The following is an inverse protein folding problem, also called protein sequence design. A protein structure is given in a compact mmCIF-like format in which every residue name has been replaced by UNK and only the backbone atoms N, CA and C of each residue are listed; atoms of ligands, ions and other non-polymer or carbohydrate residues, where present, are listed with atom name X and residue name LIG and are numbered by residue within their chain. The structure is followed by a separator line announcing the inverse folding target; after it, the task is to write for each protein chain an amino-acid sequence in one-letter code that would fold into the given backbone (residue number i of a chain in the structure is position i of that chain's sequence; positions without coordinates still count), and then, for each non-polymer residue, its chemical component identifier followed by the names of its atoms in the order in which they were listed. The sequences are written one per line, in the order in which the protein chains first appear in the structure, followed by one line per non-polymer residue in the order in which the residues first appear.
data_IF_227038141646
#
_entry.id   IF_227038141646
#
_cell.length_a   1.000
_cell.length_b   1.000
_cell.length_c   1.000
_cell.angle_alpha   90.00
_cell.angle_beta   90.00
_cell.angle_gamma   90.00
#
_symmetry.space_group_name_H-M   'P 1'
#
loop_
_entity.id
_entity.type
_entity.pdbx_description
1 polymer ?
#
# COMPACT_ATOMS: atom_id res chain seq x y z
N UNK A 1 -12.38 9.36 -18.37
CA UNK A 1 -12.97 8.09 -17.31
C UNK A 1 -14.61 8.24 -16.98
N UNK A 2 -15.19 7.37 -17.23
CA UNK A 2 -16.37 7.22 -16.50
C UNK A 2 -16.50 7.47 -14.91
N UNK A 3 -17.30 8.51 -14.89
CA UNK A 3 -17.94 8.97 -13.53
C UNK A 3 -18.91 8.39 -13.18
N UNK A 4 -18.85 7.12 -12.14
CA UNK A 4 -19.44 6.96 -11.24
C UNK A 4 -19.92 7.36 -9.95
N UNK A 5 -21.65 7.67 -9.73
CA UNK A 5 -21.88 8.20 -8.40
C UNK A 5 -22.55 7.24 -7.78
N UNK A 6 -21.45 7.07 -6.12
CA UNK A 6 -22.30 6.65 -5.24
C UNK A 6 -22.45 7.32 -3.76
N UNK A 7 -24.04 6.77 -3.72
CA UNK A 7 -24.45 7.31 -2.28
C UNK A 7 -23.54 6.80 -1.22
N UNK A 8 -23.38 7.74 0.20
CA UNK A 8 -23.47 6.46 1.12
C UNK A 8 -23.56 7.66 2.30
N UNK A 9 -24.59 6.77 3.46
CA UNK A 9 -24.73 7.64 4.16
C UNK A 9 -23.99 7.25 5.32
N UNK A 10 -23.64 8.88 6.33
CA UNK A 10 -22.29 8.81 7.36
C UNK A 10 -23.50 9.99 8.24
N UNK A 11 -23.12 9.82 9.82
CA UNK A 11 -23.18 10.38 10.82
C UNK A 11 -22.96 12.00 10.56
N UNK A 12 -23.25 12.79 10.59
CA UNK A 12 -22.82 13.94 10.33
C UNK A 12 -21.54 14.34 10.98
N UNK A 13 -21.52 13.81 12.19
CA UNK A 13 -19.71 14.55 12.82
C UNK A 13 -18.68 13.80 12.29
N UNK A 14 -19.13 12.44 11.76
CA UNK A 14 -18.20 11.67 10.44
C UNK A 14 -17.69 12.60 9.47
N UNK A 15 -18.83 13.22 8.51
CA UNK A 15 -18.54 13.90 8.19
C UNK A 15 -17.65 15.79 8.36
N UNK A 16 -18.05 15.91 9.50
CA UNK A 16 -17.34 16.97 10.10
C UNK A 16 -15.77 17.05 10.34
N UNK A 17 -15.33 15.85 10.45
CA UNK A 17 -13.95 15.28 10.98
C UNK A 17 -13.76 14.93 9.65
N UNK A 18 -14.03 14.40 8.29
CA UNK A 18 -13.69 14.00 6.83
C UNK A 18 -13.44 15.67 6.22
N UNK A 19 -14.16 16.84 6.45
CA UNK A 19 -13.91 17.55 6.10
C UNK A 19 -12.96 18.84 6.55
N UNK A 20 -12.44 18.80 7.62
CA UNK A 20 -11.42 19.49 8.89
C UNK A 20 -10.23 18.52 8.08
N UNK A 21 -9.96 17.77 7.73
CA UNK A 21 -8.91 16.89 7.38
C UNK A 21 -8.75 17.14 6.06
N UNK A 22 -9.53 17.04 5.13
CA UNK A 22 -9.43 17.38 3.78
C UNK A 22 -9.09 18.70 3.36
N UNK A 23 -9.74 19.59 4.08
CA UNK A 23 -8.82 21.14 4.45
C UNK A 23 -7.60 21.49 4.99
N UNK A 24 -7.09 20.75 5.81
CA UNK A 24 -6.04 20.45 6.75
C UNK A 24 -4.81 19.72 5.10
N UNK A 25 -5.33 18.95 4.89
CA UNK A 25 -3.97 18.33 3.21
C UNK A 25 -4.42 19.16 2.20
N UNK A 26 -5.35 20.69 2.30
CA UNK A 26 -5.51 21.35 0.71
C UNK A 26 -6.49 20.24 -0.19
N UNK A 27 -7.13 19.84 0.42
CA UNK A 27 -8.17 18.88 -0.45
C UNK A 27 -9.38 19.08 -0.55
N UNK A 28 -10.20 18.44 -1.59
CA UNK A 28 -11.63 18.13 -1.59
C UNK A 28 -11.97 16.74 -0.88
N UNK A 29 -13.22 17.40 0.10
CA UNK A 29 -13.44 15.79 0.46
C UNK A 29 -13.58 14.71 -0.48
N UNK A 30 -13.90 14.82 -1.39
CA UNK A 30 -14.42 13.66 -2.79
C UNK A 30 -12.45 13.21 -3.00
N UNK A 31 -11.68 14.06 -2.91
CA UNK A 31 -10.11 13.72 -3.28
C UNK A 31 -9.66 12.77 -1.97
N UNK A 32 -9.85 13.48 -0.87
CA UNK A 32 -9.76 12.72 0.42
C UNK A 32 -10.04 11.17 0.28
N UNK A 33 -11.53 11.29 -0.01
CA UNK A 33 -12.18 10.01 -0.02
C UNK A 33 -11.37 9.00 -0.82
N UNK A 34 -11.70 9.29 -2.67
CA UNK A 34 -10.85 8.56 -3.17
C UNK A 34 -9.63 7.85 -2.67
N UNK A 35 -8.71 8.94 -2.88
CA UNK A 35 -7.58 8.63 -2.13
C UNK A 35 -7.46 7.64 -1.09
N UNK A 36 -8.31 7.75 0.15
CA UNK A 36 -7.86 7.42 1.25
C UNK A 36 -8.55 5.54 1.28
N UNK A 37 -10.11 5.25 0.37
CA UNK A 37 -10.44 4.09 -0.24
C UNK A 37 -9.53 3.31 -1.50
N UNK A 38 -8.73 3.71 -1.94
CA UNK A 38 -7.97 3.46 -3.11
C UNK A 38 -6.38 2.98 -2.38
N UNK A 39 -6.01 3.65 -1.60
CA UNK A 39 -4.73 3.53 -0.48
C UNK A 39 -4.94 2.06 0.43
N UNK A 40 -6.25 2.49 0.84
CA UNK A 40 -6.68 1.26 2.20
C UNK A 40 -6.93 0.15 1.23
N UNK A 41 -7.49 -0.27 0.01
CA UNK A 41 -7.47 -0.95 -0.86
C UNK A 41 -6.16 -1.87 -1.08
N UNK A 42 -5.62 -0.73 -2.16
CA UNK A 42 -4.10 -1.20 -2.03
C UNK A 42 -2.88 -2.02 -0.56
N UNK A 43 -3.68 -1.49 0.58
CA UNK A 43 -3.09 -1.96 2.12
C UNK A 43 -3.25 -3.22 2.03
N UNK A 44 -4.46 -3.48 2.01
CA UNK A 44 -5.24 -5.10 2.23
C UNK A 44 -5.20 -5.94 0.93
N UNK A 45 -5.25 -5.39 -0.06
CA UNK A 45 -5.05 -6.30 -1.19
C UNK A 45 -3.81 -7.38 -1.16
N UNK A 46 -4.38 -8.64 -1.77
CA UNK A 46 -2.90 -9.65 -1.37
C UNK A 46 -1.85 -9.02 -2.33
N UNK A 47 -0.62 -9.66 -1.87
CA UNK A 47 0.63 -9.60 -2.48
C UNK A 47 0.46 -9.99 -4.44
N UNK A 48 0.62 -8.98 -5.27
CA UNK A 48 0.30 -9.86 -6.44
C UNK A 48 0.81 -11.03 -6.95
N UNK A 49 0.06 -11.96 -7.72
CA UNK A 49 0.65 -12.96 -8.20
C UNK A 49 2.02 -13.38 -8.20
N UNK A 50 2.43 -12.42 -9.30
CA UNK A 50 4.30 -12.16 -9.42
C UNK A 50 4.54 -12.17 -7.97
N UNK A 51 4.37 -11.66 -7.20
CA UNK A 51 5.30 -11.42 -6.00
C UNK A 51 5.36 -12.86 -5.49
N UNK A 52 4.18 -13.09 -5.44
CA UNK A 52 3.82 -15.04 -4.72
C UNK A 52 4.23 -15.83 -5.21
N UNK A 53 4.68 -15.78 -6.69
CA UNK A 53 5.55 -16.60 -7.37
C UNK A 53 7.02 -16.20 -6.97
N UNK A 54 7.54 -15.19 -7.09
CA UNK A 54 8.87 -14.49 -6.51
C UNK A 54 9.21 -15.11 -5.13
N UNK A 55 8.50 -15.54 -4.44
CA UNK A 55 8.49 -15.90 -2.91
C UNK A 55 8.63 -17.23 -3.19
N UNK A 56 7.73 -17.70 -4.33
CA UNK A 56 7.75 -19.14 -3.74
C UNK A 56 9.13 -20.36 -4.50
N UNK A 57 9.36 -19.23 -5.64
CA UNK A 57 10.92 -19.66 -6.27
C UNK A 57 12.21 -19.46 -5.07
N UNK A 58 12.46 -18.26 -4.50
CA UNK A 58 12.95 -18.15 -3.39
C UNK A 58 12.95 -18.68 -2.24
N UNK A 59 12.06 -19.57 -1.82
CA UNK A 59 11.66 -20.52 -0.71
C UNK A 59 11.98 -21.91 -0.75
N UNK A 60 11.74 -22.30 -2.70
CA UNK A 60 12.32 -23.27 -3.56
C UNK A 60 14.10 -23.34 -3.06
N UNK A 61 14.90 -22.27 -3.76
CA UNK A 61 16.07 -21.75 -3.82
C UNK A 61 16.81 -22.32 -2.00
N UNK A 62 16.53 -21.74 -1.37
CA UNK A 62 16.44 -21.89 0.23
C UNK A 62 16.77 -23.28 0.45
N UNK A 63 15.24 -23.89 0.36
CA UNK A 63 14.97 -25.36 0.89
C UNK A 63 16.54 -26.34 0.01
N UNK A 64 16.53 -25.65 -1.35
CA UNK A 64 17.26 -26.95 -2.11
C UNK A 64 18.87 -26.17 -2.27
N UNK A 65 18.86 -25.71 -0.79
CA UNK A 65 20.24 -24.76 -0.35
C UNK A 65 21.27 -23.80 -1.07
N UNK A 66 20.61 -23.75 -2.45
CA UNK A 66 20.98 -22.96 -3.80
C UNK A 66 20.93 -21.18 -3.47
N UNK A 67 20.76 -20.97 -1.97
CA UNK A 67 21.01 -19.12 -2.17
C UNK A 67 21.87 -18.94 -1.27
N UNK A 68 22.37 -17.71 -1.73
CA UNK A 68 23.92 -17.22 -1.20
C UNK A 68 23.45 -16.04 0.00
N UNK A 69 23.99 -16.35 0.96
CA UNK A 69 23.75 -15.00 2.03
C UNK A 69 24.71 -14.05 1.84
N UNK A 70 24.73 -12.98 1.75
CA UNK A 70 25.61 -11.92 2.41
C UNK A 70 24.98 -11.13 3.67
N UNK A 71 26.40 -10.85 4.10
CA UNK A 71 26.18 -10.57 5.96
C UNK A 71 25.53 -9.00 5.26
N UNK A 72 24.90 -8.67 6.44
CA UNK A 72 24.06 -7.43 6.27
C UNK A 72 25.24 -6.33 6.41
N UNK A 73 26.53 -6.31 7.06
CA UNK A 73 27.45 -5.11 7.40
C UNK A 73 27.88 -5.11 6.03
N UNK A 74 28.26 -5.79 5.16
CA UNK A 74 28.91 -5.91 3.82
C UNK A 74 28.16 -5.38 2.56
N UNK A 75 26.52 -5.43 2.59
CA UNK A 75 25.95 -4.71 2.07
C UNK A 75 25.86 -3.50 2.41
N UNK A 76 25.90 -3.09 3.84
CA UNK A 76 25.69 -1.75 3.90
C UNK A 76 26.78 -0.80 3.54
N UNK A 77 28.04 -1.50 3.85
CA UNK A 77 29.55 -1.02 2.93
C UNK A 77 29.43 -1.17 1.73
N UNK A 78 28.44 -1.22 1.03
CA UNK A 78 28.63 -1.26 -0.57
C UNK A 78 27.12 -0.51 -0.97
N UNK A 79 26.85 -0.24 -0.35
CA UNK A 79 25.68 1.03 -0.63
C UNK A 79 25.33 2.42 0.08
N UNK A 80 26.87 2.36 1.13
CA UNK A 80 27.31 3.53 1.00
C UNK A 80 26.08 4.27 2.69
N UNK A 81 25.21 3.33 3.03
CA UNK A 81 24.08 3.66 3.91
C UNK A 81 24.85 3.72 5.30
#
# INVERSE_FOLDING_TARGET
MKKMRKLIDLDPEVIQILDEEAKAQNRSLKSLIEKTVTEKAHRVSEPSESYKRMMDDMLTKLDQGNLKFTSAEEVLKRYEV
#
